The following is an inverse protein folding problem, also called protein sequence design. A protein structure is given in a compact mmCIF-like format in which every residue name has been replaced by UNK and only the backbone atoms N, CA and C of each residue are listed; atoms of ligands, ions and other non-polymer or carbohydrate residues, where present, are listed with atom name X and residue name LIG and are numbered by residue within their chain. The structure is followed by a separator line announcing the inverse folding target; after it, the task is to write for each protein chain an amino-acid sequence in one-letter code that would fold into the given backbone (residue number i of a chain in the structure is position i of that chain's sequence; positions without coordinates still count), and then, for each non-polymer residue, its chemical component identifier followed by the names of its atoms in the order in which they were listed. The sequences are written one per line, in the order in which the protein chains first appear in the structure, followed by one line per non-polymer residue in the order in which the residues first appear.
data_IF_485837392117
#
_entry.id   IF_485837392117
#
_cell.length_a   1.000
_cell.length_b   1.000
_cell.length_c   1.000
_cell.angle_alpha   90.00
_cell.angle_beta   90.00
_cell.angle_gamma   90.00
#
_symmetry.space_group_name_H-M   'P 1'
#
loop_
_entity.id
_entity.type
_entity.pdbx_description
1 polymer ?
#
# COMPACT_ATOMS: atom_id res chain seq x y z
N UNK A 1 9.53 0.60 19.37
CA UNK A 1 8.62 1.55 18.59
C UNK A 1 7.38 0.48 18.27
N UNK A 2 6.17 1.43 18.35
CA UNK A 2 5.12 1.05 17.76
C UNK A 2 5.42 0.83 15.98
N UNK A 3 6.30 0.49 15.92
CA UNK A 3 6.62 0.34 14.41
C UNK A 3 5.72 -0.97 13.35
N UNK A 4 4.50 -0.17 12.94
CA UNK A 4 3.71 -1.17 11.79
C UNK A 4 4.12 -0.46 10.33
N UNK A 5 3.78 -1.29 9.81
CA UNK A 5 3.40 -0.64 8.50
C UNK A 5 2.42 0.38 8.54
N UNK A 6 2.89 2.23 7.30
CA UNK A 6 2.32 2.87 7.46
C UNK A 6 0.64 2.99 7.32
N UNK A 7 0.47 2.09 6.38
CA UNK A 7 -0.99 1.78 6.31
C UNK A 7 -1.67 1.27 7.22
N UNK A 8 -1.44 0.94 7.83
CA UNK A 8 -2.40 0.09 9.59
C UNK A 8 -1.95 1.12 10.53
N UNK A 9 -1.01 1.58 11.12
CA UNK A 9 -0.92 3.57 11.37
C UNK A 9 -1.45 4.72 10.91
N UNK A 10 -2.18 4.51 9.82
CA UNK A 10 -2.67 5.58 9.54
C UNK A 10 -3.90 5.57 10.09
N UNK A 11 -4.41 4.18 9.53
CA UNK A 11 -5.96 3.46 10.25
C UNK A 11 -6.33 3.38 11.07
N UNK A 12 -5.35 3.32 12.34
CA UNK A 12 -5.38 3.22 13.77
C UNK A 12 -5.61 4.96 14.19
N UNK A 13 -5.15 5.58 13.40
CA UNK A 13 -5.19 7.26 13.64
C UNK A 13 -6.54 8.14 12.38
N UNK A 14 -7.15 6.84 11.95
CA UNK A 14 -8.65 7.15 11.50
C UNK A 14 -8.43 8.24 10.19
N UNK A 15 -7.03 8.63 9.65
CA UNK A 15 -6.51 9.31 8.84
C UNK A 15 -7.13 8.55 7.42
N UNK A 16 -7.84 7.40 7.36
CA UNK A 16 -8.78 7.03 5.87
C UNK A 16 -10.00 7.29 6.45
N UNK A 17 -10.77 8.28 5.44
CA UNK A 17 -12.24 7.79 5.53
C UNK A 17 -12.91 6.92 5.35
N UNK A 18 -13.05 6.07 6.21
CA UNK A 18 -14.04 4.73 6.13
C UNK A 18 -15.82 5.61 6.03
N UNK A 19 -15.92 6.68 5.63
CA UNK A 19 -17.59 7.38 5.48
C UNK A 19 -18.26 6.46 5.80
N UNK A 20 -19.12 6.57 7.21
CA UNK A 20 -19.85 5.99 7.68
C UNK A 20 -20.97 5.39 7.27
N UNK A 21 -21.30 6.12 5.94
CA UNK A 21 -22.96 6.02 5.43
C UNK A 21 -22.84 5.43 3.76
N UNK A 22 -21.76 6.43 2.79
CA UNK A 22 -21.04 5.99 1.65
C UNK A 22 -19.76 6.04 1.73
N UNK A 23 -18.61 5.06 1.59
CA UNK A 23 -17.56 5.72 1.34
C UNK A 23 -17.02 5.64 0.15
N UNK A 24 -16.63 7.20 -0.03
CA UNK A 24 -16.69 7.68 -1.85
C UNK A 24 -15.46 6.95 -1.80
N UNK A 25 -14.08 6.37 -1.48
CA UNK A 25 -12.76 5.45 -1.43
C UNK A 25 -12.78 4.86 -0.58
N UNK A 26 -12.82 3.03 -1.27
CA UNK A 26 -12.16 2.32 -0.37
C UNK A 26 -10.80 2.03 -0.28
N UNK A 27 -9.84 2.25 0.72
CA UNK A 27 -8.66 1.95 0.33
C UNK A 27 -8.03 0.37 0.70
N UNK A 28 -7.48 -0.09 -0.61
CA UNK A 28 -6.82 -1.59 0.06
C UNK A 28 -5.41 -1.36 1.00
N UNK A 29 -5.46 -1.91 2.23
CA UNK A 29 -4.12 -1.59 3.04
C UNK A 29 -3.00 -2.45 2.47
N UNK A 30 -3.10 -3.35 1.59
CA UNK A 30 -1.94 -4.05 0.54
C UNK A 30 -1.30 -2.76 -0.52
N UNK A 31 -2.45 -2.40 -1.05
CA UNK A 31 -1.86 -1.38 -2.24
C UNK A 31 -1.38 -0.34 -1.06
N UNK A 32 -1.74 0.33 -0.27
CA UNK A 32 -0.86 1.47 0.20
C UNK A 32 0.42 1.19 0.72
N UNK A 33 0.70 -0.24 1.20
CA UNK A 33 1.85 -0.78 1.56
C UNK A 33 2.67 -0.90 0.18
N UNK A 34 2.28 -1.50 -0.68
CA UNK A 34 2.78 -1.51 -1.92
C UNK A 34 3.15 -0.35 -2.53
N UNK A 35 2.37 1.07 -2.53
CA UNK A 35 2.63 2.09 -2.64
C UNK A 35 3.58 2.89 -1.74
N UNK A 36 3.76 2.86 -0.51
CA UNK A 36 4.87 3.15 0.51
C UNK A 36 5.80 2.54 -0.05
N UNK A 37 6.26 1.28 -0.59
CA UNK A 37 7.18 0.75 -0.70
C UNK A 37 7.82 1.26 -2.18
N UNK A 38 6.85 1.47 -3.04
CA UNK A 38 7.90 2.20 -4.42
C UNK A 38 7.54 3.47 -4.04
N UNK A 39 7.16 4.25 -3.31
CA UNK A 39 8.24 5.80 -2.40
C UNK A 39 9.02 5.29 -1.60
N UNK A 40 9.68 4.69 -1.10
CA UNK A 40 10.61 4.42 -0.63
C UNK A 40 11.86 4.39 -1.85
N UNK A 41 11.78 3.47 -2.31
CA UNK A 41 12.21 3.01 -3.95
C UNK A 41 12.46 4.67 -4.37
N UNK A 42 13.94 4.98 -3.69
CA UNK A 42 14.37 6.65 -4.31
C UNK A 42 14.89 6.86 -5.29
N UNK A 43 14.40 5.84 -6.34
CA UNK A 43 14.98 5.54 -8.25
C UNK A 43 14.02 5.72 -8.79
N UNK A 44 12.98 6.66 -9.33
CA UNK A 44 11.51 6.18 -10.03
C UNK A 44 12.28 5.14 -11.44
N UNK A 45 12.94 4.01 -11.42
CA UNK A 45 13.48 3.63 -12.43
C UNK A 45 12.33 2.52 -12.53
N UNK A 46 12.38 2.22 -14.20
CA UNK A 46 11.19 1.09 -14.41
C UNK A 46 11.55 -0.51 -13.25
N UNK A 47 12.46 -0.58 -13.75
CA UNK A 47 13.16 -1.96 -13.02
C UNK A 47 12.52 -2.21 -11.30
N UNK A 48 12.60 -0.85 -10.90
CA UNK A 48 12.37 -0.73 -9.22
C UNK A 48 10.55 -0.45 -9.40
N UNK A 49 9.65 -0.18 -10.21
CA UNK A 49 8.51 -0.48 -10.21
C UNK A 49 7.99 -1.97 -10.43
N UNK A 50 8.71 -2.52 -11.75
CA UNK A 50 8.19 -3.55 -12.12
C UNK A 50 8.53 -4.91 -10.94
N UNK A 51 10.08 -4.68 -10.29
CA UNK A 51 9.88 -5.61 -9.16
C UNK A 51 9.23 -5.39 -7.96
N UNK A 52 8.88 -4.11 -7.43
CA UNK A 52 7.91 -3.99 -6.39
C UNK A 52 6.40 -4.18 -6.99
N UNK A 53 6.02 -4.05 -8.05
CA UNK A 53 4.69 -4.62 -9.32
C UNK A 53 4.84 -6.52 -8.69
N UNK A 54 5.69 -7.10 -9.36
CA UNK A 54 5.65 -8.41 -9.03
C UNK A 54 5.48 -8.83 -7.54
N UNK A 55 6.32 -8.23 -6.90
CA UNK A 55 6.11 -8.96 -5.40
C UNK A 55 4.72 -8.61 -4.83
N UNK A 56 4.23 -7.10 -5.46
CA UNK A 56 2.79 -6.77 -4.48
C UNK A 56 1.74 -8.18 -5.13
N UNK A 57 1.90 -8.60 -6.57
CA UNK A 57 0.79 -9.72 -7.31
C UNK A 57 1.28 -11.16 -7.08
N UNK A 58 2.26 -11.08 -6.33
CA UNK A 58 2.61 -12.47 -6.11
C UNK A 58 2.23 -12.27 -4.64
N UNK A 59 1.97 -12.19 -3.80
CA UNK A 59 1.80 -11.78 -2.43
C UNK A 59 -0.06 -11.93 -2.79
N UNK A 60 -0.57 -11.37 -3.19
CA UNK A 60 -2.01 -11.67 -3.63
C UNK A 60 -2.33 -12.79 -4.51
N UNK A 61 -1.45 -13.96 -4.70
CA UNK A 61 -1.35 -15.17 -5.32
C UNK A 61 -1.43 -15.24 -6.92
N UNK A 62 -1.21 -14.09 -7.56
CA UNK A 62 -0.81 -13.67 -9.03
C UNK A 62 0.43 -14.43 -9.66
N UNK A 63 0.46 -15.48 -10.28
CA UNK A 63 1.40 -15.54 -11.38
C UNK A 63 1.44 -15.17 -12.43
N UNK A 64 2.52 -14.02 -12.71
CA UNK A 64 3.09 -13.51 -13.88
C UNK A 64 3.66 -14.37 -14.84
#
# INVERSE_FOLDING_TARGET
CNCGPAALLLLELGLFPSAPVHPTLAVDLDLLDFMSTVFKVEQPNIHGWVSSLQRFLWKQGHVL
#
